data_IF_734331616103
#
_entry.id   IF_734331616103
#
_cell.length_a   1.000
_cell.length_b   1.000
_cell.length_c   1.000
_cell.angle_alpha   90.00
_cell.angle_beta   90.00
_cell.angle_gamma   90.00
#
_symmetry.space_group_name_H-M   'P 1'
#
loop_
_entity.id
_entity.type
_entity.pdbx_description
1 polymer ?
#
# COMPACT_ATOMS: atom_id res chain seq x y z
N UNK A 1 15.20 49.44 -17.49
CA UNK A 1 16.21 48.06 -17.65
C UNK A 1 16.15 47.97 -16.34
N UNK A 2 16.25 48.36 -15.35
CA UNK A 2 16.29 48.25 -14.32
C UNK A 2 15.28 47.64 -13.21
N UNK A 3 13.93 47.30 -14.05
CA UNK A 3 12.52 47.28 -14.09
C UNK A 3 13.00 45.48 -14.49
N UNK A 4 13.31 44.84 -15.57
CA UNK A 4 13.23 43.74 -16.10
C UNK A 4 14.85 42.61 -15.24
N UNK A 5 15.94 43.59 -14.19
CA UNK A 5 16.49 42.90 -13.20
C UNK A 5 16.29 42.41 -11.79
N UNK A 6 15.02 43.56 -11.84
CA UNK A 6 14.17 42.99 -10.32
C UNK A 6 13.61 41.51 -10.71
N UNK A 7 13.13 41.19 -11.88
CA UNK A 7 12.22 40.23 -11.42
C UNK A 7 12.75 39.11 -11.99
N UNK A 8 14.27 39.65 -12.07
CA UNK A 8 14.78 38.09 -12.88
C UNK A 8 15.62 38.13 -11.50
N UNK A 9 16.10 38.69 -10.96
CA UNK A 9 16.58 38.51 -8.93
C UNK A 9 15.53 37.73 -8.28
N UNK A 10 13.88 38.05 -8.36
CA UNK A 10 13.01 38.01 -7.52
C UNK A 10 12.69 36.43 -8.34
N UNK A 11 12.66 36.04 -9.07
CA UNK A 11 12.37 34.67 -9.44
C UNK A 11 13.36 33.62 -9.80
N UNK A 12 14.47 34.45 -9.18
CA UNK A 12 16.04 33.76 -9.07
C UNK A 12 15.55 33.20 -7.17
N UNK A 13 15.33 33.46 -6.85
CA UNK A 13 14.89 33.80 -4.74
C UNK A 13 14.14 32.91 -4.90
N UNK A 14 12.65 33.30 -5.41
CA UNK A 14 11.16 32.72 -5.67
C UNK A 14 11.58 30.86 -5.71
N UNK A 15 12.66 30.61 -6.97
CA UNK A 15 13.15 29.22 -7.42
C UNK A 15 13.93 28.46 -6.29
N UNK A 16 14.71 29.36 -5.37
CA UNK A 16 15.55 28.82 -4.98
C UNK A 16 15.07 27.69 -3.36
N UNK A 17 13.83 28.98 -3.15
CA UNK A 17 13.02 28.41 -1.68
C UNK A 17 12.30 27.77 -2.22
N UNK A 18 11.38 27.25 -3.78
CA UNK A 18 10.00 27.01 -3.82
C UNK A 18 10.63 25.21 -4.19
N UNK A 19 11.77 24.83 -5.37
CA UNK A 19 12.03 23.99 -5.69
C UNK A 19 12.68 22.90 -5.02
N UNK A 20 13.10 22.84 -3.67
CA UNK A 20 12.97 22.16 -2.23
C UNK A 20 11.80 21.47 -2.23
N UNK A 21 10.90 22.25 -1.95
CA UNK A 21 9.32 22.15 -1.37
C UNK A 21 8.69 21.19 -2.14
N UNK A 22 8.82 21.24 -3.13
CA UNK A 22 8.08 20.77 -4.21
C UNK A 22 7.95 19.25 -4.38
N UNK A 23 8.81 18.86 -3.80
CA UNK A 23 9.12 17.00 -3.13
C UNK A 23 9.82 16.43 -4.52
N UNK A 24 10.28 15.05 -3.95
CA UNK A 24 10.59 14.60 -5.31
C UNK A 24 9.44 13.55 -5.55
N UNK A 25 9.96 12.79 -6.42
CA UNK A 25 8.87 12.10 -7.18
C UNK A 25 8.66 10.81 -6.42
N UNK A 26 10.20 10.13 -5.65
CA UNK A 26 9.68 8.90 -4.75
C UNK A 26 8.94 9.30 -3.39
N UNK A 27 8.74 10.47 -2.68
CA UNK A 27 8.26 10.86 -1.71
C UNK A 27 6.77 10.60 -1.60
N UNK A 28 5.92 11.08 -3.18
CA UNK A 28 4.75 10.71 -3.58
C UNK A 28 4.38 9.28 -4.33
N UNK A 29 5.38 9.00 -4.11
CA UNK A 29 5.21 7.11 -4.77
C UNK A 29 5.34 6.15 -3.38
N UNK A 30 5.87 6.86 -2.68
CA UNK A 30 5.77 5.98 -1.13
C UNK A 30 4.48 6.03 -0.51
N UNK A 31 3.71 7.79 -0.75
CA UNK A 31 2.56 7.57 0.13
C UNK A 31 1.53 7.33 -0.71
N UNK A 32 1.66 7.12 -1.77
CA UNK A 32 0.31 6.58 -2.75
C UNK A 32 0.42 5.28 -2.07
N UNK A 33 1.10 4.15 -2.06
CA UNK A 33 1.67 3.41 -2.23
C UNK A 33 1.89 2.48 -1.00
N UNK A 34 1.72 2.86 0.07
CA UNK A 34 1.03 2.98 1.72
C UNK A 34 -0.65 3.32 1.44
N UNK A 35 -0.95 3.92 0.99
CA UNK A 35 -2.51 4.41 0.99
C UNK A 35 -3.07 3.61 0.39
N UNK A 36 -2.63 3.07 -0.75
CA UNK A 36 -3.09 1.92 -1.49
C UNK A 36 -2.75 0.38 -0.59
N UNK A 37 -1.94 0.24 -0.20
CA UNK A 37 -1.67 -1.32 1.02
C UNK A 37 -2.70 -1.19 1.55
N UNK A 38 -3.30 -0.16 2.62
CA UNK A 38 -4.43 0.31 3.57
C UNK A 38 -5.66 -0.30 2.35
N UNK A 39 -6.03 0.35 1.88
CA UNK A 39 -6.81 0.23 0.89
C UNK A 39 -7.21 -1.28 -0.08
N UNK A 40 -6.05 -1.96 -0.13
CA UNK A 40 -6.08 -3.55 -0.34
C UNK A 40 -6.33 -4.42 0.59
N UNK A 41 -5.73 -3.89 1.94
CA UNK A 41 -6.14 -4.86 3.01
C UNK A 41 -7.81 -5.08 3.20
N UNK A 42 -7.79 -3.26 3.50
CA UNK A 42 -9.10 -3.07 3.61
C UNK A 42 -10.33 -3.80 2.64
N UNK A 43 -9.88 -3.81 1.44
CA UNK A 43 -11.31 -4.14 0.61
C UNK A 43 -11.35 -5.80 0.72
N UNK A 44 -9.73 -6.53 0.95
CA UNK A 44 -9.46 -8.12 1.47
C UNK A 44 -10.63 -8.42 2.38
N UNK A 45 -10.68 -7.86 3.59
CA UNK A 45 -11.19 -7.67 4.61
C UNK A 45 -12.74 -7.89 4.16
N UNK A 46 -12.93 -6.71 3.60
CA UNK A 46 -14.86 -6.38 3.46
C UNK A 46 -14.79 -7.58 2.47
N UNK A 47 -14.14 -8.26 1.37
CA UNK A 47 -14.44 -8.89 0.59
C UNK A 47 -14.45 -10.78 1.36
N UNK A 48 -13.72 -10.69 2.18
CA UNK A 48 -13.59 -11.53 2.73
C UNK A 48 -15.26 -12.07 3.90
N UNK A 49 -15.42 -10.92 4.18
CA UNK A 49 -17.16 -10.82 5.06
C UNK A 49 -18.21 -10.48 4.15
N UNK A 50 -17.93 -10.31 2.96
CA UNK A 50 -18.71 -10.32 1.94
C UNK A 50 -19.29 -11.76 1.23
N UNK A 51 -18.24 -12.69 1.04
CA UNK A 51 -18.15 -13.97 0.62
C UNK A 51 -18.55 -14.61 1.27
N UNK A 52 -18.61 -14.72 2.71
CA UNK A 52 -18.52 -15.38 4.06
C UNK A 52 -17.63 -16.98 3.94
N UNK A 53 -18.03 -17.84 4.76
CA UNK A 53 -17.52 -19.18 5.57
C UNK A 53 -16.84 -19.85 4.28
N UNK A 54 -17.90 -20.34 3.37
CA UNK A 54 -16.95 -20.48 1.85
C UNK A 54 -15.87 -20.62 1.24
N UNK A 55 -15.39 -19.24 1.49
CA UNK A 55 -14.40 -18.76 1.09
C UNK A 55 -12.95 -18.08 2.11
N UNK A 56 -12.13 -18.03 1.49
CA UNK A 56 -11.02 -17.79 1.95
C UNK A 56 -10.25 -16.22 1.30
N UNK A 57 -10.02 -15.50 2.20
CA UNK A 57 -9.44 -14.63 1.14
C UNK A 57 -8.10 -14.37 1.63
N UNK A 58 -7.20 -13.86 1.03
CA UNK A 58 -5.50 -13.61 1.26
C UNK A 58 -5.26 -12.17 0.86
N UNK A 59 -4.53 -11.04 1.78
CA UNK A 59 -3.95 -10.17 1.23
C UNK A 59 -2.40 -10.74 1.05
N UNK A 60 -1.89 -10.10 -0.12
CA UNK A 60 -0.21 -10.45 -0.44
C UNK A 60 0.41 -9.50 0.01
N UNK A 61 1.56 -9.37 0.49
CA UNK A 61 2.71 -7.95 0.14
C UNK A 61 3.90 -8.52 0.06
N UNK A 62 4.53 -9.02 -0.96
CA UNK A 62 5.74 -9.49 -1.23
C UNK A 62 6.80 -8.39 -2.41
N UNK A 63 7.58 -7.59 -1.47
CA UNK A 63 8.73 -6.70 -1.90
C UNK A 63 9.75 -7.67 -2.80
N UNK A 64 9.77 -9.29 -2.22
CA UNK A 64 10.70 -10.40 -3.07
C UNK A 64 10.50 -10.61 -4.63
N UNK A 65 9.06 -10.87 -4.49
CA UNK A 65 8.04 -11.32 -5.80
C UNK A 65 8.24 -10.11 -6.80
N UNK A 66 8.23 -8.86 -6.04
CA UNK A 66 8.02 -7.71 -6.24
C UNK A 66 6.14 -7.34 -6.91
N UNK A 67 5.41 -7.69 -5.81
CA UNK A 67 3.94 -8.45 -6.35
C UNK A 67 3.04 -8.19 -5.21
N UNK A 68 1.94 -7.23 -5.10
CA UNK A 68 0.76 -7.34 -4.35
C UNK A 68 -0.34 -7.19 -4.42
N UNK A 69 -1.08 -7.87 -3.91
CA UNK A 69 -2.68 -8.01 -3.73
C UNK A 69 -3.74 -9.02 -3.01
N UNK A 70 -4.49 -9.37 -3.63
CA UNK A 70 -5.64 -10.34 -3.05
C UNK A 70 -5.53 -11.87 -4.09
N UNK A 71 -5.64 -12.81 -3.44
CA UNK A 71 -5.91 -13.81 -3.88
C UNK A 71 -7.37 -14.53 -3.37
N UNK A 72 -8.25 -15.40 -3.57
CA UNK A 72 -9.28 -16.26 -3.30
C UNK A 72 -9.07 -17.87 -3.70
N UNK A 73 -9.86 -18.17 -2.63
CA UNK A 73 -9.96 -19.31 -2.56
C UNK A 73 -11.68 -19.69 -2.10
N UNK A 74 -12.19 -20.76 -3.21
CA UNK A 74 -13.72 -21.82 -2.48
C UNK A 74 -13.45 -22.92 -2.21
N UNK A 75 -13.55 -23.00 -0.59
CA UNK A 75 -14.01 -23.98 0.35
C UNK A 75 -12.22 -24.86 0.11
N UNK A 76 -11.86 -26.14 -0.75
CA UNK A 76 -10.67 -26.70 -0.47
C UNK A 76 -10.08 -26.73 -2.03
N UNK A 77 -10.60 -25.81 -2.91
CA UNK A 77 -10.04 -25.23 -3.98
C UNK A 77 -8.23 -25.14 -3.87
N UNK A 78 -8.13 -24.31 -5.27
CA UNK A 78 -6.61 -23.66 -5.16
C UNK A 78 -6.95 -22.33 -5.35
N UNK A 79 -5.69 -21.47 -4.91
CA UNK A 79 -6.18 -20.03 -4.60
C UNK A 79 -6.15 -19.35 -6.62
N UNK A 80 -6.79 -18.53 -6.26
CA UNK A 80 -6.63 -17.77 -8.26
C UNK A 80 -6.50 -15.93 -7.03
N UNK A 81 -6.01 -15.44 -7.75
CA UNK A 81 -5.65 -14.30 -7.51
C UNK A 81 -6.99 -13.42 -8.82
N UNK A 82 -7.30 -12.16 -7.94
CA UNK A 82 -8.41 -11.55 -8.21
C UNK A 82 -8.23 -11.12 -9.37
N UNK A 83 -8.96 -10.04 -10.65
CA UNK A 83 -8.62 -9.52 -11.15
C UNK A 83 -8.95 -8.08 -10.96
N UNK A 84 -8.53 -7.13 -11.10
CA UNK A 84 -9.22 -5.85 -10.32
C UNK A 84 -10.12 -5.29 -11.20
N UNK A 85 -11.00 -4.18 -11.41
CA UNK A 85 -12.26 -3.57 -12.31
C UNK A 85 -11.76 -3.32 -13.22
N UNK A 86 -10.40 -2.82 -13.66
CA UNK A 86 -10.31 -2.66 -14.63
C UNK A 86 -9.44 -3.80 -15.86
N UNK A 87 -9.73 -4.47 -15.44
CA UNK A 87 -9.07 -6.19 -16.22
C UNK A 87 -7.41 -6.19 -15.81
N UNK A 88 -7.20 -5.27 -15.40
CA UNK A 88 -5.72 -5.82 -15.12
C UNK A 88 -5.28 -6.78 -13.93
N UNK A 89 -4.30 -7.60 -14.28
CA UNK A 89 -4.53 -9.15 -13.27
C UNK A 89 -3.52 -8.56 -12.31
N UNK A 90 -4.17 -9.37 -10.95
CA UNK A 90 -3.26 -9.54 -10.23
C UNK A 90 -1.86 -10.35 -10.31
N UNK A 91 -0.78 -10.32 -9.87
CA UNK A 91 -0.33 -9.21 -8.86
C UNK A 91 0.06 -7.86 -9.37
N UNK A 92 -0.57 -6.70 -8.79
CA UNK A 92 0.22 -5.11 -9.08
C UNK A 92 1.57 -5.24 -8.74
N UNK A 93 2.09 -4.57 -9.80
CA UNK A 93 4.31 -4.55 -10.09
C UNK A 93 4.09 -3.20 -8.44
N UNK A 94 5.22 -4.04 -7.39
CA UNK A 94 5.56 -3.34 -6.81
C UNK A 94 6.05 -1.76 -7.29
N UNK A 95 6.07 -0.87 -6.53
CA UNK A 95 6.70 0.33 -6.43
C UNK A 95 8.29 0.54 -6.43
N UNK A 96 9.21 0.38 -7.64
CA UNK A 96 10.35 0.72 -7.37
C UNK A 96 11.21 1.18 -6.33
N UNK A 97 12.12 1.21 -5.96
CA UNK A 97 12.82 2.13 -4.17
C UNK A 97 11.76 1.92 -3.11
N UNK A 98 10.84 1.34 -3.20
CA UNK A 98 10.58 0.73 -1.95
C UNK A 98 10.68 -0.21 -1.35
N UNK A 99 10.55 -0.38 -0.25
CA UNK A 99 10.78 -1.81 0.28
C UNK A 99 9.73 -2.31 1.52
N UNK A 100 9.23 -3.29 2.05
CA UNK A 100 8.40 -3.53 3.15
C UNK A 100 9.27 -4.03 4.39
N UNK A 101 8.95 -4.16 5.57
CA UNK A 101 9.35 -4.52 6.47
C UNK A 101 8.11 -5.26 7.67
N UNK A 102 7.69 -6.69 7.30
CA UNK A 102 8.62 -7.47 6.74
C UNK A 102 8.58 -7.84 5.16
N UNK A 103 9.38 -8.42 4.61
CA UNK A 103 9.34 -7.88 3.13
C UNK A 103 8.46 -9.46 2.39
N UNK A 104 7.97 -10.13 3.01
CA UNK A 104 6.85 -10.95 2.33
C UNK A 104 6.01 -11.37 3.44
N UNK A 105 4.61 -11.04 3.11
CA UNK A 105 2.89 -10.31 4.41
C UNK A 105 2.37 -11.82 3.47
N UNK A 106 1.49 -12.62 4.00
CA UNK A 106 0.42 -12.96 3.50
C UNK A 106 -0.48 -13.15 4.79
N UNK A 107 -1.96 -12.66 4.54
CA UNK A 107 -2.83 -12.51 5.89
C UNK A 107 -3.82 -13.53 5.04
N UNK A 108 -4.57 -14.44 6.09
CA UNK A 108 -5.75 -14.65 5.54
C UNK A 108 -6.59 -14.31 6.69
N UNK A 109 -8.12 -13.84 5.62
CA UNK A 109 -9.19 -13.32 6.72
C UNK A 109 -10.18 -14.34 6.82
N UNK A 110 -10.88 -14.00 8.31
CA UNK A 110 -12.16 -15.19 8.11
C UNK A 110 -13.41 -14.23 7.65
N UNK A 111 -14.30 -14.81 7.30
CA UNK A 111 -16.08 -14.40 7.03
C UNK A 111 -16.31 -13.52 8.03
N UNK A 112 -15.56 -13.03 9.30
CA UNK A 112 -15.90 -11.98 9.75
C UNK A 112 -15.03 -10.93 9.96
N UNK A 113 -14.16 -10.65 9.12
CA UNK A 113 -13.22 -9.99 8.67
C UNK A 113 -11.99 -10.05 9.66
N UNK A 114 -11.50 -10.92 10.25
CA UNK A 114 -10.49 -11.06 11.22
C UNK A 114 -9.02 -11.34 10.69
N UNK A 115 -7.99 -11.62 11.27
CA UNK A 115 -7.48 -12.02 10.82
C UNK A 115 -7.08 -13.64 11.21
N UNK A 116 -6.41 -14.51 10.31
CA UNK A 116 -6.71 -16.21 10.44
C UNK A 116 -5.62 -16.19 11.80
N UNK A 117 -5.72 -16.28 12.80
CA UNK A 117 -4.14 -16.41 13.78
C UNK A 117 -4.83 -15.66 14.88
N UNK A 118 -5.51 -14.62 14.74
CA UNK A 118 -5.64 -13.73 15.33
C UNK A 118 -4.27 -12.72 15.94
N UNK A 119 -3.44 -12.34 15.26
CA UNK A 119 -2.19 -11.73 15.44
C UNK A 119 -2.11 -10.48 14.57
N UNK A 120 -2.43 -9.21 15.34
CA UNK A 120 -1.91 -8.04 14.43
C UNK A 120 -0.43 -8.02 13.89
N UNK A 121 -0.22 -7.51 12.48
CA UNK A 121 0.61 -7.30 11.47
C UNK A 121 1.39 -5.96 11.68
N UNK A 122 2.30 -5.74 12.26
CA UNK A 122 3.24 -4.81 11.81
C UNK A 122 3.53 -4.68 10.69
N UNK A 123 3.83 -3.99 9.53
CA UNK A 123 4.46 -3.45 8.59
C UNK A 123 5.55 -2.37 8.14
N UNK A 124 6.47 -1.79 7.93
CA UNK A 124 7.24 -0.90 7.41
C UNK A 124 7.49 -0.60 6.49
N UNK A 125 7.09 0.55 5.98
CA UNK A 125 6.93 1.01 4.77
C UNK A 125 8.56 1.82 4.58
N UNK A 126 9.45 1.46 3.49
CA UNK A 126 10.39 2.89 3.63
C UNK A 126 10.64 3.10 1.96
N UNK A 127 10.47 3.95 2.18
CA UNK A 127 11.40 5.05 0.40
C UNK A 127 12.31 6.13 0.79
N UNK A 128 11.57 7.05 0.77
CA UNK A 128 12.62 8.50 1.04
C UNK A 128 12.02 8.64 2.94
N UNK A 129 10.87 8.05 3.13
CA UNK A 129 10.84 8.25 4.27
C UNK A 129 10.10 7.01 4.78
N UNK A 130 10.14 7.05 6.24
CA UNK A 130 9.86 5.45 7.00
C UNK A 130 8.33 5.99 6.94
N UNK A 131 6.99 4.88 7.07
CA UNK A 131 5.83 4.66 7.25
C UNK A 131 5.64 3.52 8.36
N UNK A 132 4.93 3.38 9.78
CA UNK A 132 4.18 2.27 10.01
C UNK A 132 2.84 1.80 9.95
N UNK A 133 2.54 0.73 9.46
CA UNK A 133 0.93 0.26 9.73
C UNK A 133 0.91 -0.89 10.37
N UNK A 134 -0.20 -0.81 11.05
CA UNK A 134 -1.11 -2.06 11.64
C UNK A 134 -2.02 -2.55 10.52
N UNK A 135 -1.84 -3.80 11.11
CA UNK A 135 -3.09 -4.64 10.52
C UNK A 135 -3.30 -5.29 11.60
N UNK A 136 -4.48 -5.06 12.52
CA UNK A 136 -5.34 -5.58 13.87
C UNK A 136 -5.69 -6.78 13.63
N UNK A 137 -5.50 -7.38 14.58
CA UNK A 137 -6.07 -9.20 14.74
C UNK A 137 -7.68 -9.18 14.50
N UNK A 138 -8.21 -7.81 14.46
CA UNK A 138 -9.40 -7.87 13.63
C UNK A 138 -9.84 -7.20 12.18
N UNK A 139 -8.39 -7.32 11.59
CA UNK A 139 -8.45 -7.16 10.18
C UNK A 139 -8.53 -6.02 9.77
N UNK A 140 -8.27 -5.21 10.62
CA UNK A 140 -8.66 -3.42 10.56
C UNK A 140 -7.30 -2.81 10.37
N UNK A 141 -7.04 -2.43 9.08
CA UNK A 141 -5.41 -1.57 8.44
C UNK A 141 -5.82 0.06 8.52
N UNK A 142 -4.57 0.28 9.22
CA UNK A 142 -4.44 1.85 9.42
C UNK A 142 -2.99 2.21 9.65
N UNK A 143 -2.57 3.40 9.61
CA UNK A 143 -1.43 4.20 9.79
C UNK A 143 -0.90 3.76 11.25
N UNK A 144 0.31 3.87 11.87
CA UNK A 144 0.85 3.58 13.19
C UNK A 144 1.13 2.19 13.57
N UNK A 145 1.46 1.90 14.60
CA UNK A 145 2.11 1.14 15.07
C UNK A 145 0.92 -0.13 15.85
N UNK A 146 1.13 -1.56 15.71
CA UNK A 146 0.07 -2.03 16.74
C UNK A 146 0.23 -2.24 18.09
#
# INVERSE_FOLDING_TARGET
MIELIVIIVLIAILSAVILPRLGTRSTFDERIFRDEVINVARYAQQLAMMRGRNYTVRFHLDNVSQNYGIDIRQGTGAYSWLTHANSEPFPISYPNNIITSPATIVLSFDALGNIVGGVSQAITITGDASSNLCIDASGFAHLGVC
#
